data_IF_967331391436
#
_entry.id   IF_967331391436
#
_cell.length_a   1.000
_cell.length_b   1.000
_cell.length_c   1.000
_cell.angle_alpha   90.00
_cell.angle_beta   90.00
_cell.angle_gamma   90.00
#
_symmetry.space_group_name_H-M   'P 1'
#
loop_
_entity.id
_entity.type
_entity.pdbx_description
1 polymer ?
#
# COMPACT_ATOMS: atom_id res chain seq x y z
N UNK A 1 -9.10 5.64 13.59
CA UNK A 1 -8.30 6.51 12.89
C UNK A 1 -8.76 7.66 13.67
N UNK A 2 -9.76 7.91 14.39
CA UNK A 2 -9.93 9.58 15.03
C UNK A 2 -9.10 9.43 16.40
N UNK A 3 -7.69 8.81 16.85
CA UNK A 3 -6.95 8.88 17.75
C UNK A 3 -5.71 8.56 17.36
N UNK A 4 -5.30 8.52 16.03
CA UNK A 4 -3.96 8.38 15.73
C UNK A 4 -2.85 9.13 15.75
N UNK A 5 -1.58 8.88 16.13
CA UNK A 5 -0.74 9.87 16.10
C UNK A 5 0.48 10.08 14.78
N UNK A 6 0.00 9.19 14.27
CA UNK A 6 0.52 8.84 12.89
C UNK A 6 -0.02 10.33 11.81
N UNK A 7 0.95 10.45 11.18
CA UNK A 7 1.22 10.89 9.71
C UNK A 7 1.32 10.24 9.06
N UNK A 8 0.64 10.52 7.83
CA UNK A 8 1.17 9.88 6.05
C UNK A 8 1.38 10.51 5.01
N UNK A 9 2.03 10.11 4.65
CA UNK A 9 2.70 10.28 2.86
C UNK A 9 2.67 9.35 1.78
N UNK A 10 2.68 9.93 0.44
CA UNK A 10 2.56 8.45 -0.13
C UNK A 10 3.87 9.10 -0.97
N UNK A 11 4.84 8.28 -1.78
CA UNK A 11 5.67 8.45 -2.14
C UNK A 11 7.10 9.20 -1.89
N UNK A 12 7.21 9.67 -0.35
CA UNK A 12 8.22 10.41 0.28
C UNK A 12 9.45 9.87 0.39
N UNK A 13 9.49 8.24 0.36
CA UNK A 13 10.81 7.84 0.83
C UNK A 13 11.02 6.58 0.40
N UNK A 14 10.33 5.88 -0.95
CA UNK A 14 9.87 4.63 -1.43
C UNK A 14 10.98 3.61 -1.38
N UNK A 15 12.59 4.10 -1.53
CA UNK A 15 13.60 3.15 -1.27
C UNK A 15 13.69 3.17 0.63
N UNK A 16 13.49 3.35 0.99
CA UNK A 16 13.36 3.32 2.55
C UNK A 16 12.63 2.22 2.88
N UNK A 17 11.15 2.34 2.33
CA UNK A 17 10.02 1.67 2.60
C UNK A 17 10.08 0.20 2.34
N UNK A 18 10.71 -0.11 0.94
CA UNK A 18 11.19 -1.13 0.60
C UNK A 18 12.47 -2.10 1.37
N UNK A 19 13.31 -1.33 1.58
CA UNK A 19 14.61 -1.64 2.43
C UNK A 19 13.39 -1.97 4.15
N UNK A 20 13.04 -0.77 4.60
CA UNK A 20 12.43 -1.78 6.05
C UNK A 20 11.57 -2.87 5.82
N UNK A 21 10.70 -2.98 4.60
CA UNK A 21 10.02 -4.21 4.50
C UNK A 21 10.74 -5.22 4.71
N UNK A 22 12.19 -5.21 3.93
CA UNK A 22 13.18 -6.29 3.54
C UNK A 22 13.52 -6.81 5.34
N UNK A 23 14.14 -5.93 5.90
CA UNK A 23 14.02 -6.38 7.28
C UNK A 23 13.24 -6.77 8.21
N UNK A 24 11.83 -7.62 7.91
CA UNK A 24 11.01 -7.96 8.39
C UNK A 24 11.21 -9.29 8.22
N UNK A 25 11.02 -10.03 9.90
CA UNK A 25 11.10 -11.35 9.85
C UNK A 25 9.57 -11.79 9.81
N UNK A 26 9.36 -12.86 9.09
CA UNK A 26 8.28 -13.30 9.09
C UNK A 26 7.94 -14.85 9.74
N UNK A 27 6.92 -15.31 10.45
CA UNK A 27 7.01 -16.39 10.50
C UNK A 27 6.88 -17.50 10.00
N UNK A 28 7.74 -18.52 10.01
CA UNK A 28 7.93 -19.15 8.72
C UNK A 28 8.89 -19.21 7.46
N UNK A 29 9.37 -17.92 7.90
CA UNK A 29 10.13 -18.13 6.35
C UNK A 29 11.66 -17.61 7.26
N UNK A 30 12.74 -18.50 6.28
CA UNK A 30 14.29 -18.02 7.00
C UNK A 30 14.81 -17.23 5.67
N UNK A 31 14.74 -15.71 5.98
CA UNK A 31 15.05 -14.52 4.95
C UNK A 31 13.82 -13.51 4.19
N UNK A 32 14.29 -13.07 3.82
CA UNK A 32 13.34 -11.82 2.69
C UNK A 32 13.66 -12.30 1.39
N UNK A 33 12.87 -12.49 0.49
CA UNK A 33 12.88 -12.70 -0.97
C UNK A 33 13.31 -11.02 -1.24
N UNK A 34 13.12 -9.95 -0.80
CA UNK A 34 13.76 -8.59 -1.11
C UNK A 34 14.78 -8.50 -0.63
N UNK A 35 15.85 -8.75 -1.60
CA UNK A 35 17.21 -8.64 -1.77
C UNK A 35 17.70 -7.61 -2.63
N UNK A 36 18.80 -6.63 -2.67
CA UNK A 36 19.24 -5.91 -3.66
C UNK A 36 18.86 -5.55 -4.63
N UNK A 37 19.01 -6.57 -5.36
CA UNK A 37 18.50 -6.78 -6.69
C UNK A 37 17.07 -6.44 -6.93
N UNK A 38 16.25 -6.64 -6.41
CA UNK A 38 14.79 -6.47 -6.19
C UNK A 38 14.47 -5.08 -5.29
N UNK A 39 15.08 -4.32 -4.40
CA UNK A 39 15.21 -3.04 -4.14
C UNK A 39 15.63 -1.72 -5.35
N UNK A 40 16.49 -2.45 -6.11
CA UNK A 40 16.87 -1.46 -7.10
C UNK A 40 15.82 -1.66 -8.60
N UNK A 41 15.37 -2.58 -8.56
CA UNK A 41 14.03 -2.71 -9.83
C UNK A 41 13.06 -2.15 -9.28
N UNK A 42 12.34 -2.52 -8.19
CA UNK A 42 11.09 -1.48 -7.83
C UNK A 42 11.74 -0.13 -7.42
N UNK A 43 12.79 0.00 -7.26
CA UNK A 43 12.80 1.91 -7.44
C UNK A 43 12.93 1.95 -8.66
N UNK A 44 13.46 1.56 -9.55
CA UNK A 44 13.20 1.74 -11.24
C UNK A 44 12.08 2.44 -11.46
N UNK A 45 10.81 1.21 -10.67
CA UNK A 45 9.28 0.93 -11.42
C UNK A 45 8.60 1.92 -10.58
N UNK A 46 9.03 2.94 -9.57
CA UNK A 46 8.75 3.64 -8.79
C UNK A 46 9.54 5.05 -9.36
N UNK A 47 10.47 5.10 -10.28
CA UNK A 47 10.95 6.46 -11.14
C UNK A 47 10.11 6.40 -11.99
N UNK A 48 9.42 5.32 -12.89
CA UNK A 48 9.42 5.27 -14.03
C UNK A 48 7.57 5.79 -14.07
N UNK A 49 6.93 5.56 -12.28
CA UNK A 49 6.07 6.25 -12.16
C UNK A 49 4.67 4.82 -11.77
N UNK A 50 5.19 3.55 -11.97
CA UNK A 50 4.69 2.46 -11.56
C UNK A 50 3.99 1.39 -9.50
N UNK A 51 5.94 2.29 -9.12
CA UNK A 51 5.17 1.27 -7.82
C UNK A 51 5.33 2.83 -6.62
N UNK A 52 4.48 2.92 -6.16
CA UNK A 52 4.29 3.53 -5.43
C UNK A 52 4.35 2.83 -3.65
N UNK A 53 4.82 4.32 -3.08
CA UNK A 53 5.01 3.57 -1.47
C UNK A 53 3.85 4.51 -0.40
N UNK A 54 3.44 4.21 0.54
CA UNK A 54 2.87 4.97 1.80
C UNK A 54 3.86 5.02 2.77
N UNK A 55 3.71 5.60 3.07
CA UNK A 55 4.73 5.88 4.49
C UNK A 55 3.84 6.05 6.19
N UNK A 56 4.12 5.83 6.99
CA UNK A 56 3.46 6.25 8.39
C UNK A 56 4.12 6.83 9.30
N UNK A 57 4.15 8.20 9.60
CA UNK A 57 5.71 8.40 10.33
C UNK A 57 4.61 8.75 11.96
N UNK A 58 5.61 8.88 12.72
CA UNK A 58 5.40 9.12 14.18
C UNK A 58 6.57 9.65 14.80
N UNK A 59 6.60 10.92 15.32
CA UNK A 59 7.43 11.81 15.71
C UNK A 59 8.66 12.36 14.50
N UNK A 60 8.20 12.41 13.11
CA UNK A 60 9.23 12.36 12.51
C UNK A 60 10.05 11.57 11.75
N UNK A 61 9.60 10.08 12.43
CA UNK A 61 10.54 8.90 12.67
C UNK A 61 9.02 7.97 11.51
N UNK A 62 9.77 6.71 10.68
CA UNK A 62 9.09 5.80 10.07
C UNK A 62 8.16 4.78 11.31
N UNK A 63 6.89 4.81 11.04
CA UNK A 63 6.25 4.35 12.02
C UNK A 63 5.63 2.68 11.34
N UNK A 64 5.88 2.71 9.71
CA UNK A 64 4.90 1.62 9.28
C UNK A 64 5.30 2.11 7.91
N UNK A 65 4.50 1.13 6.84
CA UNK A 65 4.42 1.61 5.70
C UNK A 65 4.54 0.37 4.40
N UNK A 66 3.69 0.91 3.63
CA UNK A 66 3.75 -0.58 2.23
C UNK A 66 4.04 -0.31 0.65
N UNK A 67 4.28 -0.82 0.32
CA UNK A 67 4.49 -0.86 -0.89
C UNK A 67 3.83 -1.71 -2.10
N UNK A 68 3.50 -1.08 -3.14
CA UNK A 68 3.04 -1.79 -4.44
C UNK A 68 3.21 -1.04 -5.54
N UNK A 69 3.03 -2.24 -6.85
CA UNK A 69 2.75 -1.90 -8.24
C UNK A 69 1.34 -1.04 -8.44
N UNK A 70 1.06 -0.27 -8.88
CA UNK A 70 -0.13 0.07 -9.94
C UNK A 70 0.04 0.52 -11.14
N UNK A 71 -1.02 -0.12 -11.82
CA UNK A 71 -1.26 -0.76 -13.03
C UNK A 71 -2.75 -0.54 -13.58
N UNK A 72 -3.12 0.56 -13.89
CA UNK A 72 -4.70 0.72 -14.86
C UNK A 72 -5.10 0.84 -13.25
N UNK A 73 -6.37 0.36 -13.18
CA UNK A 73 -7.03 0.01 -11.60
C UNK A 73 -6.61 -1.02 -10.81
N UNK A 74 -5.56 -1.87 -11.41
CA UNK A 74 -5.13 -2.61 -10.24
C UNK A 74 -3.97 -2.11 -9.32
N UNK A 75 -4.15 -2.79 -8.33
CA UNK A 75 -2.93 -2.25 -7.06
C UNK A 75 -2.50 -3.61 -7.15
N UNK A 76 -1.04 -4.18 -7.29
CA UNK A 76 -0.07 -5.41 -6.59
C UNK A 76 0.17 -4.78 -5.32
N UNK A 77 -0.15 -5.37 -4.06
CA UNK A 77 0.55 -5.19 -2.58
C UNK A 77 2.10 -5.95 -2.82
N UNK A 78 2.64 -5.54 -2.90
CA UNK A 78 3.74 -6.46 -2.74
C UNK A 78 4.90 -6.67 -1.10
N UNK A 79 4.43 -5.63 -0.14
CA UNK A 79 4.84 -5.63 0.84
C UNK A 79 4.74 -4.72 2.21
N UNK A 80 4.41 -5.03 3.24
CA UNK A 80 4.31 -4.08 4.13
C UNK A 80 5.15 -4.49 5.26
N UNK A 81 5.42 -3.21 6.35
CA UNK A 81 5.76 -3.30 7.75
C UNK A 81 4.99 -2.62 8.24
N UNK A 82 5.28 -3.07 9.66
CA UNK A 82 5.28 -2.09 10.67
C UNK A 82 6.19 -2.24 12.30
N UNK A 83 6.50 -1.47 12.49
CA UNK A 83 7.02 -0.79 13.82
C UNK A 83 6.32 -0.87 14.88
N UNK A 84 5.45 0.34 14.99
CA UNK A 84 4.55 0.50 16.01
C UNK A 84 2.92 -0.01 15.71
N UNK A 85 1.87 -0.20 16.76
CA UNK A 85 0.73 -0.88 16.60
C UNK A 85 0.09 -0.12 15.55
N UNK A 86 -0.60 -1.01 14.60
CA UNK A 86 -1.91 -0.18 13.99
C UNK A 86 -1.07 0.61 12.85
N UNK A 87 0.05 1.12 12.92
CA UNK A 87 0.78 1.89 11.43
C UNK A 87 0.50 1.78 10.13
N UNK A 88 0.82 0.36 9.75
CA UNK A 88 0.99 0.49 8.58
C UNK A 88 -0.59 -0.16 8.34
N UNK A 89 -1.59 -0.60 9.16
CA UNK A 89 -2.68 -0.78 8.89
C UNK A 89 -3.71 0.54 8.83
N UNK A 90 -3.49 1.08 9.19
CA UNK A 90 -4.05 2.62 8.90
C UNK A 90 -3.75 3.57 7.96
N UNK A 91 -2.42 3.52 7.32
CA UNK A 91 -2.07 4.07 6.10
C UNK A 91 -2.94 2.99 4.76
N UNK A 92 -3.20 1.65 5.25
CA UNK A 92 -3.81 0.66 4.23
C UNK A 92 -5.46 1.14 3.97
N UNK A 93 -5.90 1.61 5.66
CA UNK A 93 -6.91 1.87 5.13
C UNK A 93 -7.00 3.47 4.25
N UNK A 94 -6.46 4.39 4.63
CA UNK A 94 -6.30 5.69 4.22
C UNK A 94 -6.42 5.18 2.40
N UNK A 95 -5.28 4.42 2.14
CA UNK A 95 -4.94 3.82 0.50
C UNK A 95 -6.29 3.32 0.04
N UNK A 96 -6.89 2.28 0.47
CA UNK A 96 -8.39 1.79 0.35
C UNK A 96 -9.23 2.93 0.03
N UNK A 97 -9.23 3.72 0.83
CA UNK A 97 -10.29 4.90 0.44
C UNK A 97 -10.31 5.22 -0.96
N UNK A 98 -8.65 5.90 -0.49
CA UNK A 98 -8.18 6.71 -1.95
C UNK A 98 -8.86 6.17 -3.03
N UNK A 99 -7.88 5.15 -3.12
CA UNK A 99 -8.27 3.21 -4.22
C UNK A 99 -9.98 3.40 -4.77
N UNK A 100 -10.49 3.72 -3.95
CA UNK A 100 -12.25 3.36 -4.02
C UNK A 100 -12.79 4.73 -4.81
N UNK A 101 -12.32 5.69 -4.52
CA UNK A 101 -12.42 6.95 -4.98
C UNK A 101 -11.81 7.15 -6.26
N UNK A 102 -10.68 6.76 -6.32
CA UNK A 102 -10.55 6.82 -8.04
C UNK A 102 -11.16 5.71 -8.80
N UNK A 103 -11.80 5.33 -8.25
CA UNK A 103 -12.24 3.88 -9.18
C UNK A 103 -10.92 2.54 -9.46
N UNK A 104 -10.74 2.93 -8.69
CA UNK A 104 -9.14 1.40 -8.48
C UNK A 104 -10.66 0.20 -8.54
N UNK A 105 -9.99 -0.43 -8.93
CA UNK A 105 -10.83 -2.35 -9.67
C UNK A 105 -10.83 -3.16 -8.39
N UNK A 106 -9.23 -3.47 -8.23
CA UNK A 106 -8.62 -4.61 -7.18
C UNK A 106 -7.54 -4.35 -6.78
N UNK A 107 -7.23 -5.21 -5.76
CA UNK A 107 -6.23 -5.30 -4.87
C UNK A 107 -5.85 -6.37 -4.96
N UNK A 108 -4.75 -6.75 -5.33
CA UNK A 108 -4.45 -8.22 -5.79
C UNK A 108 -3.20 -7.95 -4.27
N UNK A 109 -3.23 -8.72 -3.53
CA UNK A 109 -2.53 -9.40 -2.38
C UNK A 109 -1.65 -10.60 -1.99
N UNK A 110 -1.79 -11.51 -3.14
CA UNK A 110 -0.89 -12.84 -4.09
C UNK A 110 -1.38 -13.64 -2.97
N UNK A 111 -1.34 -13.70 -1.51
CA UNK A 111 -1.49 -14.83 -0.88
C UNK A 111 -2.64 -14.26 0.07
N UNK A 112 -3.93 -15.27 0.36
CA UNK A 112 -4.28 -15.29 1.57
C UNK A 112 -3.42 -15.47 2.92
N UNK A 113 -3.63 -14.40 3.88
CA UNK A 113 -3.15 -14.36 5.07
C UNK A 113 -4.48 -14.13 6.52
N UNK A 114 -3.99 -14.16 7.63
CA UNK A 114 -5.08 -13.45 8.61
C UNK A 114 -5.40 -11.89 8.69
N UNK A 115 -4.06 -11.95 8.29
CA UNK A 115 -3.42 -10.07 8.06
C UNK A 115 -4.69 -10.21 6.80
N UNK A 116 -4.55 -10.00 5.67
CA UNK A 116 -5.13 -9.74 4.55
C UNK A 116 -6.82 -10.02 4.63
N UNK A 117 -7.29 -11.48 5.54
CA UNK A 117 -8.50 -11.17 5.88
C UNK A 117 -9.36 -10.80 6.60
N UNK A 118 -8.66 -9.76 7.62
CA UNK A 118 -8.65 -8.24 8.41
C UNK A 118 -8.96 -7.46 7.80
N UNK A 119 -8.40 -7.54 6.64
CA UNK A 119 -8.48 -5.85 5.39
C UNK A 119 -10.38 -6.48 4.54
N UNK A 120 -10.89 -7.56 4.95
CA UNK A 120 -11.85 -7.88 4.21
C UNK A 120 -11.54 -8.37 2.87
N UNK A 121 -10.24 -9.18 2.59
CA UNK A 121 -9.44 -9.70 1.53
C UNK A 121 -10.71 -11.14 1.18
N UNK A 122 -10.31 -11.35 0.28
CA UNK A 122 -11.05 -12.89 0.17
C UNK A 122 -10.70 -13.69 -1.40
N UNK A 123 -10.73 -14.69 -0.97
CA UNK A 123 -9.67 -15.49 -2.41
C UNK A 123 -11.37 -16.24 -3.00
N UNK A 124 -10.70 -15.83 -4.47
CA UNK A 124 -11.52 -15.50 -5.55
C UNK A 124 -10.92 -16.88 -6.78
N UNK A 125 -11.67 -17.59 -7.39
CA UNK A 125 -10.80 -18.32 -8.57
C UNK A 125 -10.00 -18.07 -9.30
N UNK A 126 -8.70 -18.29 -10.04
CA UNK A 126 -7.78 -18.03 -10.89
C UNK A 126 -8.50 -17.54 -11.93
N UNK A 127 -9.38 -18.01 -12.74
CA UNK A 127 -10.30 -17.55 -13.97
C UNK A 127 -10.86 -16.33 -13.57
N UNK A 128 -11.99 -16.24 -12.33
CA UNK A 128 -12.62 -14.77 -12.12
C UNK A 128 -10.81 -13.65 -11.81
N UNK A 129 -9.99 -14.27 -11.15
CA UNK A 129 -8.97 -12.92 -10.86
C UNK A 129 -8.73 -12.51 -12.65
N UNK A 130 -8.03 -13.38 -13.22
CA UNK A 130 -7.76 -13.27 -14.36
C UNK A 130 -8.40 -12.45 -15.44
N UNK A 131 -9.90 -12.42 -15.19
CA UNK A 131 -10.90 -11.85 -15.98
C UNK A 131 -11.02 -10.33 -15.52
N UNK A 132 -11.39 -10.07 -14.15
CA UNK A 132 -11.15 -9.03 -13.66
C UNK A 132 -9.59 -8.17 -13.63
N UNK A 133 -8.69 -8.99 -14.16
CA UNK A 133 -7.50 -8.21 -13.87
C UNK A 133 -7.38 -7.79 -15.14
N UNK A 134 -7.74 -8.50 -16.53
CA UNK A 134 -7.42 -7.95 -17.43
C UNK A 134 -7.64 -6.50 -18.15
N UNK A 135 -9.32 -6.78 -18.05
CA UNK A 135 -10.14 -5.32 -17.67
C UNK A 135 -9.60 -4.51 -17.08
N UNK A 136 -9.47 -4.83 -15.77
CA UNK A 136 -9.03 -3.51 -15.19
C UNK A 136 -7.13 -2.76 -15.53
N UNK A 137 -6.43 -3.39 -15.48
CA UNK A 137 -5.42 -3.37 -16.54
C UNK A 137 -5.03 -1.93 -17.20
N UNK A 138 -6.31 -2.23 -18.27
CA UNK A 138 -6.52 -0.72 -19.45
C UNK A 138 -7.56 0.18 -18.84
N UNK A 139 -7.90 -0.01 -17.57
CA UNK A 139 -8.84 1.04 -17.11
C UNK A 139 -8.09 2.36 -15.90
N UNK A 140 -7.72 3.27 -16.60
CA UNK A 140 -7.28 4.39 -15.87
C UNK A 140 -8.03 4.68 -14.20
N UNK A 141 -7.80 5.11 -13.46
CA UNK A 141 -7.88 5.87 -12.37
C UNK A 141 -8.47 6.92 -12.60
N UNK A 142 -10.16 7.07 -12.10
CA UNK A 142 -10.47 8.49 -12.65
C UNK A 142 -9.94 9.99 -12.55
N UNK A 143 -9.29 9.76 -11.20
CA UNK A 143 -8.54 11.13 -10.70
C UNK A 143 -6.95 10.81 -10.47
N UNK A 144 -6.01 12.17 -10.12
CA UNK A 144 -5.26 11.53 -9.78
C UNK A 144 -5.10 11.17 -7.93
N UNK A 145 -4.52 9.46 -7.88
CA UNK A 145 -3.99 8.95 -7.22
C UNK A 145 -3.51 9.64 -5.75
N UNK A 146 -2.65 10.56 -6.21
CA UNK A 146 -1.77 10.69 -4.77
C UNK A 146 -2.40 12.12 -4.41
N UNK A 147 -3.05 13.00 -5.33
CA UNK A 147 -4.02 14.05 -4.82
C UNK A 147 -5.22 13.64 -3.99
N UNK A 148 -5.80 12.81 -4.67
CA UNK A 148 -6.51 11.90 -3.70
C UNK A 148 -6.54 11.05 -2.58
N UNK A 149 -5.17 10.60 -2.22
CA UNK A 149 -5.06 10.02 -0.95
C UNK A 149 -4.35 11.25 -0.07
N UNK A 150 -3.84 12.53 -0.97
CA UNK A 150 -3.46 13.59 0.36
C UNK A 150 -4.86 14.33 0.61
N UNK A 151 -5.93 14.19 -0.43
CA UNK A 151 -6.80 14.68 0.39
C UNK A 151 -7.57 13.91 1.16
N UNK A 152 -7.69 12.43 1.44
CA UNK A 152 -8.02 11.56 2.35
C UNK A 152 -7.41 12.13 3.22
N UNK A 153 -5.99 11.78 3.74
CA UNK A 153 -5.70 12.49 5.05
C UNK A 153 -5.87 13.47 5.36
N UNK A 154 -6.10 14.66 4.73
CA UNK A 154 -6.17 15.87 5.09
C UNK A 154 -7.76 15.66 6.04
N UNK A 155 -8.64 15.06 5.39
CA UNK A 155 -10.04 14.96 5.97
C UNK A 155 -10.28 14.50 7.08
N UNK A 156 -9.66 13.55 7.22
CA UNK A 156 -9.03 12.71 8.29
C UNK A 156 -8.57 13.40 9.39
N UNK A 157 -7.39 14.35 9.46
CA UNK A 157 -6.85 15.45 10.39
C UNK A 157 -8.15 16.51 10.57
N UNK A 158 -8.70 17.07 9.79
CA UNK A 158 -9.83 17.57 10.02
C UNK A 158 -10.93 17.63 11.25
N UNK A 159 -11.43 16.46 11.41
CA UNK A 159 -12.28 15.64 11.83
C UNK A 159 -11.88 15.86 13.44
N UNK A 160 -10.53 15.58 13.56
CA UNK A 160 -9.66 15.50 15.03
C UNK A 160 -10.08 16.70 15.73
N UNK A 161 -9.79 17.64 15.16
CA UNK A 161 -9.86 18.94 15.56
C UNK A 161 -11.34 19.93 15.77
N UNK A 162 -12.20 19.24 15.86
CA UNK A 162 -13.90 19.61 15.96
C UNK A 162 -13.80 19.17 17.05
#
# INVERSE_FOLDING_TARGET
LKKSPYTYTMDKCFRKVIEECAKMKRQGQNGTWIGNKMIDVYTKFHKAGFAHSFEVWHDGKLAGGFYGVLIGSVFFGESMFTIEPDSSKSAFALFMEAFKNCGGTIVDSQSYTDNIARYGGKNISRDAFLRIEKEALYKPLSTDFKSEFQNIVKSHFIEIHK
#
